data_IF_477511826658
#
_entry.id   IF_477511826658
#
_cell.length_a   1.000
_cell.length_b   1.000
_cell.length_c   1.000
_cell.angle_alpha   90.00
_cell.angle_beta   90.00
_cell.angle_gamma   90.00
#
_symmetry.space_group_name_H-M   'P 1'
#
loop_
_entity.id
_entity.type
_entity.pdbx_description
1 polymer ?
#
# COMPACT_ATOMS: atom_id res chain seq x y z
N UNK A 1 -0.55 -34.96 -25.84
CA UNK A 1 -1.24 -34.83 -24.46
C UNK A 1 -1.59 -32.83 -24.18
N UNK A 2 -2.21 -32.58 -24.31
CA UNK A 2 -2.50 -31.04 -24.27
C UNK A 2 -1.83 -30.84 -22.46
N UNK A 3 -0.93 -30.46 -22.34
CA UNK A 3 -0.86 -29.83 -20.88
C UNK A 3 -2.13 -28.90 -20.20
N UNK A 4 -2.77 -29.54 -19.06
CA UNK A 4 -3.87 -29.00 -18.89
C UNK A 4 -3.30 -27.69 -17.94
N UNK A 5 -3.94 -26.77 -18.31
CA UNK A 5 -3.58 -24.86 -17.87
C UNK A 5 -4.48 -24.79 -16.69
N UNK A 6 -4.63 -23.97 -15.51
CA UNK A 6 -5.64 -23.33 -14.99
C UNK A 6 -5.49 -22.06 -14.86
N UNK A 7 -6.27 -21.14 -15.05
CA UNK A 7 -5.62 -19.63 -14.58
C UNK A 7 -6.24 -19.63 -13.45
N UNK A 8 -5.30 -18.75 -12.93
CA UNK A 8 -5.40 -17.89 -11.37
C UNK A 8 -5.17 -16.76 -11.27
N UNK A 9 -5.83 -16.00 -11.12
CA UNK A 9 -5.71 -14.70 -10.70
C UNK A 9 -5.80 -13.85 -9.34
N UNK A 10 -4.28 -13.68 -8.92
CA UNK A 10 -3.87 -13.94 -7.12
C UNK A 10 -3.45 -12.08 -6.86
N UNK A 11 -4.50 -11.79 -5.72
CA UNK A 11 -3.97 -10.73 -5.39
C UNK A 11 -3.36 -10.83 -4.16
N UNK A 12 -2.41 -10.32 -3.86
CA UNK A 12 -1.34 -10.11 -3.12
C UNK A 12 -1.37 -8.68 -2.41
N UNK A 13 -1.34 -8.59 -0.79
CA UNK A 13 -1.95 -7.79 -0.20
C UNK A 13 -0.83 -7.23 1.03
N UNK A 14 -0.31 -6.04 0.46
CA UNK A 14 1.24 -5.87 0.98
C UNK A 14 0.79 -4.98 2.27
N UNK A 15 1.09 -5.45 3.44
CA UNK A 15 1.38 -4.31 4.65
C UNK A 15 2.26 -4.20 4.94
N UNK A 16 2.61 -2.49 5.17
CA UNK A 16 3.49 -1.89 5.75
C UNK A 16 3.11 -1.27 7.17
N UNK A 17 4.02 -2.40 7.71
CA UNK A 17 3.77 -1.91 9.34
C UNK A 17 4.67 -2.05 10.48
N UNK A 18 5.00 -0.43 10.67
CA UNK A 18 4.20 0.77 10.49
C UNK A 18 4.13 1.29 9.54
N UNK A 19 3.73 2.56 8.83
CA UNK A 19 2.42 2.72 9.88
C UNK A 19 1.10 1.95 9.73
N UNK A 20 0.75 1.17 8.46
CA UNK A 20 -0.48 0.21 8.28
C UNK A 20 -0.61 -0.52 9.84
N UNK A 21 -1.81 -1.35 9.45
CA UNK A 21 -1.97 -2.51 10.71
C UNK A 21 -2.17 -3.83 9.89
N UNK A 22 -1.45 -4.77 10.56
CA UNK A 22 -1.26 -6.59 9.29
C UNK A 22 -3.21 -6.34 9.46
N UNK A 23 -3.86 -6.45 9.87
CA UNK A 23 -5.42 -6.85 9.74
C UNK A 23 -6.05 -5.95 9.24
N UNK A 24 -6.00 -4.76 8.26
CA UNK A 24 -6.53 -3.44 7.60
C UNK A 24 -6.56 -4.26 6.18
N UNK A 25 -7.69 -3.15 5.79
CA UNK A 25 -6.79 -3.45 4.10
C UNK A 25 -5.76 -2.75 3.65
N UNK A 26 -4.90 -3.87 2.88
CA UNK A 26 -3.76 -3.21 2.65
C UNK A 26 -3.60 -2.92 1.13
N UNK A 27 -2.33 -2.89 0.64
CA UNK A 27 -1.94 -2.32 -0.75
C UNK A 27 -1.93 -4.12 -1.47
N UNK A 28 -2.91 -4.05 -1.97
CA UNK A 28 -3.12 -4.69 -3.36
C UNK A 28 -2.23 -4.63 -4.66
N UNK A 29 -1.99 -5.75 -4.84
CA UNK A 29 -1.40 -6.29 -6.17
C UNK A 29 -2.12 -7.27 -6.59
N UNK A 30 -2.02 -7.51 -7.94
CA UNK A 30 -3.09 -8.50 -8.97
C UNK A 30 -1.92 -8.70 -9.87
N UNK A 31 -2.24 -10.25 -10.21
CA UNK A 31 -1.48 -10.66 -11.14
C UNK A 31 -2.29 -12.37 -11.34
N UNK A 32 -2.59 -12.61 -12.84
CA UNK A 32 -2.86 -13.59 -13.72
C UNK A 32 -2.01 -14.68 -13.70
N UNK A 33 -1.54 -15.84 -13.54
CA UNK A 33 -0.89 -16.89 -13.48
C UNK A 33 -1.91 -18.37 -14.44
N UNK A 34 -1.08 -18.94 -15.25
CA UNK A 34 -1.35 -19.99 -15.71
C UNK A 34 -0.71 -21.28 -14.92
N UNK A 35 -1.08 -22.19 -14.21
CA UNK A 35 -0.80 -22.86 -13.02
C UNK A 35 -0.38 -24.44 -14.15
N UNK A 36 0.22 -25.06 -14.07
CA UNK A 36 0.00 -26.34 -14.48
C UNK A 36 -0.36 -27.99 -14.07
N UNK A 37 -1.51 -27.15 -12.47
CA UNK A 37 -1.82 -28.15 -11.69
C UNK A 37 -3.38 -27.40 -11.20
N UNK A 38 -4.48 -27.92 -10.75
CA UNK A 38 -5.35 -27.52 -10.13
C UNK A 38 -5.00 -26.92 -8.84
N UNK A 39 -5.24 -25.42 -8.77
CA UNK A 39 -4.68 -24.41 -7.35
C UNK A 39 -5.89 -25.46 -6.67
N UNK A 40 -5.03 -25.36 -5.18
CA UNK A 40 -5.87 -25.97 -3.90
C UNK A 40 -5.30 -25.01 -2.63
N UNK A 41 -6.33 -24.90 -1.88
CA UNK A 41 -5.82 -24.33 -0.86
C UNK A 41 -4.68 -25.07 -0.43
N UNK A 42 -3.73 -23.82 0.48
CA UNK A 42 -2.65 -24.76 1.12
C UNK A 42 -1.23 -24.52 0.37
N UNK A 43 -1.58 -24.31 -0.99
CA UNK A 43 -0.16 -24.38 -2.21
C UNK A 43 0.10 -23.17 -2.09
N UNK A 44 1.88 -23.06 -1.86
CA UNK A 44 2.71 -22.22 -2.08
C UNK A 44 3.12 -22.07 -3.30
N UNK A 45 2.87 -21.13 -4.09
CA UNK A 45 3.78 -20.48 -4.83
C UNK A 45 5.31 -20.01 -4.88
N UNK A 46 6.25 -20.67 -5.23
CA UNK A 46 7.62 -20.05 -4.85
C UNK A 46 8.20 -19.79 -6.30
N UNK A 47 8.84 -18.68 -6.92
CA UNK A 47 9.49 -18.55 -7.78
C UNK A 47 10.39 -16.83 -8.27
N UNK A 48 11.37 -17.08 -8.45
CA UNK A 48 12.12 -15.37 -8.76
C UNK A 48 11.14 -14.83 -9.60
N UNK A 49 10.06 -15.28 -10.52
CA UNK A 49 9.61 -14.64 -11.41
C UNK A 49 8.47 -14.14 -10.21
N UNK A 50 7.60 -14.91 -9.16
CA UNK A 50 7.12 -15.07 -8.29
C UNK A 50 7.20 -13.45 -7.28
N UNK A 51 8.27 -13.85 -6.46
CA UNK A 51 8.41 -13.41 -5.28
C UNK A 51 9.72 -12.82 -5.26
N UNK A 52 10.37 -12.09 -4.61
CA UNK A 52 11.19 -11.04 -4.22
C UNK A 52 12.57 -11.90 -3.48
N UNK A 53 12.03 -12.28 -2.39
CA UNK A 53 12.90 -13.28 -1.37
C UNK A 53 12.06 -14.80 -1.20
N UNK A 54 12.43 -15.43 -2.10
CA UNK A 54 11.60 -16.53 -2.32
C UNK A 54 12.26 -17.95 -1.42
N UNK A 55 11.45 -17.41 0.04
CA UNK A 55 11.39 -18.00 1.14
C UNK A 55 11.05 -19.92 0.88
N UNK A 56 11.10 -21.05 1.61
CA UNK A 56 10.54 -22.30 1.58
C UNK A 56 9.23 -22.27 1.90
N UNK A 57 8.37 -20.82 2.54
CA UNK A 57 7.16 -21.28 2.45
C UNK A 57 6.43 -20.49 1.27
N UNK A 58 7.36 -19.61 0.36
CA UNK A 58 6.43 -19.21 -0.78
C UNK A 58 5.10 -18.27 -0.50
N UNK A 59 4.16 -17.86 -1.41
CA UNK A 59 3.30 -17.54 -1.09
C UNK A 59 2.32 -18.46 -1.38
N UNK A 60 1.67 -18.38 -0.25
CA UNK A 60 0.46 -19.36 0.50
C UNK A 60 -0.83 -19.04 -0.13
N UNK A 61 -1.40 -19.72 -0.83
CA UNK A 61 -2.76 -19.44 -1.36
C UNK A 61 -3.76 -19.61 -0.46
N UNK A 62 -4.38 -18.35 -0.14
CA UNK A 62 -5.63 -18.00 1.17
C UNK A 62 -6.87 -17.88 0.14
N UNK A 63 -7.96 -17.74 0.60
CA UNK A 63 -9.21 -17.38 0.38
C UNK A 63 -9.07 -17.98 -0.99
N UNK A 64 -9.25 -19.38 -1.67
CA UNK A 64 -9.31 -19.87 -2.97
C UNK A 64 -10.61 -20.39 -3.50
N UNK A 65 -10.93 -19.43 -4.30
CA UNK A 65 -12.35 -19.47 -4.67
C UNK A 65 -12.27 -19.96 -6.59
N UNK A 66 -13.36 -20.36 -6.92
CA UNK A 66 -13.28 -20.74 -8.24
C UNK A 66 -14.88 -19.90 -8.80
N UNK A 67 -14.02 -18.90 -9.28
CA UNK A 67 -15.25 -18.38 -10.53
C UNK A 67 -15.74 -19.43 -11.83
N UNK A 68 -17.12 -19.78 -12.05
CA UNK A 68 -16.98 -20.45 -12.98
C UNK A 68 -17.88 -19.70 -13.81
N UNK A 69 -18.36 -18.59 -14.16
CA UNK A 69 -18.75 -17.99 -15.05
C UNK A 69 -17.37 -17.53 -16.21
N UNK A 70 -16.64 -16.85 -14.89
CA UNK A 70 -15.03 -16.43 -16.28
C UNK A 70 -14.10 -17.51 -16.00
N UNK A 71 -14.53 -18.98 -15.42
CA UNK A 71 -13.76 -20.02 -15.74
C UNK A 71 -12.44 -20.05 -15.09
N UNK A 72 -11.90 -19.31 -13.59
CA UNK A 72 -10.67 -19.45 -13.50
C UNK A 72 -10.89 -18.86 -11.98
N UNK A 73 -9.38 -19.35 -11.42
CA UNK A 73 -9.51 -19.56 -9.96
C UNK A 73 -9.37 -18.04 -9.47
N UNK A 74 -9.59 -17.74 -8.37
CA UNK A 74 -9.51 -16.60 -7.27
C UNK A 74 -8.79 -16.93 -6.08
N UNK A 75 -7.51 -16.14 -5.85
CA UNK A 75 -6.73 -16.51 -4.69
C UNK A 75 -6.77 -15.33 -3.98
N UNK A 76 -6.14 -14.82 -2.73
CA UNK A 76 -5.67 -13.86 -2.35
C UNK A 76 -4.12 -14.51 -1.37
N UNK A 77 -3.11 -13.50 -0.89
CA UNK A 77 -1.71 -14.17 -0.13
C UNK A 77 -1.85 -12.74 0.21
N UNK A 78 -1.15 -12.46 1.46
CA UNK A 78 -0.51 -11.28 2.21
C UNK A 78 0.92 -11.62 2.70
N UNK A 79 1.67 -10.20 2.43
CA UNK A 79 2.98 -10.42 3.22
C UNK A 79 3.02 -8.69 4.25
N UNK A 80 3.15 -9.16 5.17
CA UNK A 80 3.25 -8.16 6.61
C UNK A 80 5.42 -7.77 6.01
N UNK A 81 5.28 -5.99 5.95
CA UNK A 81 6.67 -5.53 5.59
C UNK A 81 7.25 -4.50 6.69
N UNK A 82 8.15 -4.74 7.81
CA UNK A 82 8.65 -3.96 8.55
C UNK A 82 9.74 -2.88 8.10
N UNK A 83 9.36 -2.80 6.94
CA UNK A 83 10.73 -1.56 6.18
C UNK A 83 10.32 -0.55 6.47
N UNK A 84 11.30 0.44 6.39
CA UNK A 84 11.37 2.42 6.30
C UNK A 84 10.41 2.39 5.26
N UNK A 85 9.30 3.34 5.94
CA UNK A 85 8.51 4.02 4.78
C UNK A 85 8.94 4.68 3.47
N UNK A 86 10.48 4.83 3.65
CA UNK A 86 11.01 5.43 2.18
C UNK A 86 11.82 4.51 1.40
N UNK A 87 11.06 2.97 2.03
CA UNK A 87 11.63 1.53 1.01
C UNK A 87 9.90 1.47 0.48
N UNK A 88 8.85 2.08 1.23
CA UNK A 88 7.43 1.36 0.60
C UNK A 88 7.56 1.00 -1.16
N UNK A 89 7.88 2.29 -2.24
CA UNK A 89 7.90 2.28 -3.40
C UNK A 89 8.73 1.39 -4.15
N UNK A 90 9.94 1.35 -3.20
CA UNK A 90 11.11 0.24 -4.01
C UNK A 90 10.38 -1.13 -3.76
N UNK A 91 10.02 -1.61 -2.69
CA UNK A 91 9.24 -2.48 -2.52
C UNK A 91 7.81 -3.04 -3.27
N UNK A 92 7.10 -1.64 -3.77
CA UNK A 92 6.42 -2.28 -4.31
C UNK A 92 6.52 -2.09 -6.29
N UNK A 93 7.60 -1.63 -6.51
CA UNK A 93 8.30 -1.77 -7.87
C UNK A 93 8.96 -3.15 -7.97
N UNK A 94 9.40 -3.55 -7.08
CA UNK A 94 10.29 -4.93 -7.32
C UNK A 94 9.26 -6.33 -7.78
N UNK A 95 7.51 -5.52 -6.89
CA UNK A 95 6.81 -6.72 -7.62
C UNK A 95 6.27 -6.23 -8.89
N UNK A 96 5.90 -5.19 -8.95
CA UNK A 96 5.52 -4.65 -10.31
C UNK A 96 6.55 -4.98 -11.60
N UNK A 97 8.03 -5.18 -11.18
CA UNK A 97 8.66 -4.95 -12.37
C UNK A 97 9.00 -6.56 -12.57
N UNK A 98 8.28 -7.39 -11.84
CA UNK A 98 7.90 -9.27 -11.53
C UNK A 98 6.90 -9.06 -12.65
N UNK A 99 5.97 -8.07 -13.19
CA UNK A 99 4.41 -8.94 -13.67
C UNK A 99 3.48 -8.83 -13.35
N UNK A 100 3.58 -8.02 -11.77
CA UNK A 100 2.51 -7.63 -10.81
C UNK A 100 1.54 -6.45 -11.12
N UNK A 101 0.58 -6.23 -10.96
CA UNK A 101 0.03 -4.93 -11.23
C UNK A 101 -1.02 -4.11 -10.06
N UNK A 102 -0.93 -3.02 -9.59
CA UNK A 102 -1.65 -2.30 -8.91
C UNK A 102 -2.90 -2.87 -9.04
N UNK A 103 -3.71 -2.52 -8.02
CA UNK A 103 -4.81 -2.91 -7.99
C UNK A 103 -5.27 -4.24 -7.44
N UNK A 104 -6.93 -4.58 -7.19
CA UNK A 104 -7.42 -5.89 -6.92
C UNK A 104 -8.39 -6.40 -7.94
N UNK A 105 -8.40 -7.70 -8.04
CA UNK A 105 -9.60 -8.94 -8.35
C UNK A 105 -10.46 -8.04 -8.39
N UNK A 106 -10.80 -7.19 -7.88
CA UNK A 106 -12.42 -6.79 -7.20
C UNK A 106 -12.85 -5.97 -8.14
N UNK A 107 -12.09 -5.03 -8.99
CA UNK A 107 -11.96 -3.93 -9.60
C UNK A 107 -12.59 -5.12 -11.35
N UNK A 108 -12.43 -6.30 -11.71
CA UNK A 108 -12.94 -7.29 -12.71
C UNK A 108 -14.32 -7.38 -12.73
N UNK A 109 -15.29 -7.06 -11.26
CA UNK A 109 -16.46 -6.62 -10.47
C UNK A 109 -17.34 -5.56 -10.61
N UNK A 110 -16.59 -4.60 -11.10
CA UNK A 110 -16.81 -3.44 -10.92
C UNK A 110 -17.45 -2.63 -11.87
N UNK A 111 -18.65 -1.79 -11.82
CA UNK A 111 -19.59 -1.28 -12.91
C UNK A 111 -18.48 -0.55 -13.82
N UNK A 112 -18.69 -0.26 -15.24
CA UNK A 112 -17.57 0.48 -15.80
C UNK A 112 -18.03 1.83 -15.88
N UNK A 113 -18.83 2.37 -15.83
CA UNK A 113 -18.86 4.04 -14.97
C UNK A 113 -17.92 4.38 -13.82
N UNK A 114 -17.46 3.45 -13.04
CA UNK A 114 -16.73 3.63 -11.67
C UNK A 114 -15.33 3.50 -12.25
N UNK A 115 -15.24 2.65 -13.04
CA UNK A 115 -13.52 2.37 -13.81
C UNK A 115 -13.01 3.07 -14.18
N UNK A 116 -13.96 4.39 -15.68
CA UNK A 116 -13.72 5.26 -15.93
C UNK A 116 -12.94 6.14 -15.47
N UNK A 117 -14.42 6.77 -14.23
CA UNK A 117 -14.32 7.94 -13.89
C UNK A 117 -12.70 8.29 -12.93
N UNK A 118 -11.84 6.90 -12.27
CA UNK A 118 -10.71 6.79 -11.79
C UNK A 118 -10.08 6.93 -12.67
N UNK A 119 -9.80 5.97 -13.92
CA UNK A 119 -8.64 6.05 -14.90
C UNK A 119 -8.50 7.71 -14.98
N UNK A 120 -9.78 8.13 -15.71
CA UNK A 120 -9.67 10.15 -15.96
C UNK A 120 -9.27 10.83 -14.73
N UNK A 121 -9.30 10.45 -13.48
CA UNK A 121 -8.55 11.00 -12.66
C UNK A 121 -7.05 10.84 -12.80
N UNK A 122 -7.00 9.54 -12.85
CA UNK A 122 -5.29 9.02 -13.06
C UNK A 122 -4.77 9.85 -14.00
N UNK A 123 -5.45 9.91 -15.09
CA UNK A 123 -4.85 10.60 -16.00
C UNK A 123 -4.82 12.56 -16.39
N UNK A 124 -5.72 12.64 -15.54
CA UNK A 124 -5.92 13.97 -14.92
C UNK A 124 -4.64 14.66 -14.10
N UNK A 125 -4.17 14.08 -13.28
CA UNK A 125 -3.10 14.18 -12.36
C UNK A 125 -2.36 13.89 -12.69
N UNK A 126 -1.70 13.77 -14.13
CA UNK A 126 -0.37 13.07 -14.60
C UNK A 126 0.37 13.85 -15.02
N UNK A 127 0.21 15.91 -15.04
CA UNK A 127 1.16 16.05 -14.85
C UNK A 127 1.75 17.43 -14.11
N UNK A 128 2.06 16.16 -12.81
CA UNK A 128 2.76 16.87 -12.17
C UNK A 128 4.15 16.53 -12.08
N UNK A 129 5.70 17.04 -12.65
CA UNK A 129 6.97 16.49 -12.60
C UNK A 129 7.51 15.79 -11.60
N UNK A 130 7.41 14.54 -12.01
CA UNK A 130 8.20 13.34 -11.52
C UNK A 130 9.41 13.73 -11.54
N UNK A 131 9.71 14.12 -10.17
CA UNK A 131 10.80 14.03 -9.34
C UNK A 131 11.61 13.07 -9.40
N UNK A 132 12.73 13.02 -9.94
CA UNK A 132 13.55 11.47 -9.68
C UNK A 132 14.11 11.33 -8.38
N UNK A 133 13.45 10.34 -7.98
CA UNK A 133 13.59 10.00 -6.26
C UNK A 133 14.95 9.42 -6.43
N UNK A 134 15.94 9.93 -5.62
CA UNK A 134 17.42 8.89 -5.83
C UNK A 134 17.60 8.18 -4.69
N UNK A 135 18.12 7.15 -4.34
CA UNK A 135 17.86 6.04 -3.24
C UNK A 135 18.71 5.89 -2.55
N UNK A 136 20.60 6.67 -3.03
CA UNK A 136 21.23 6.19 -2.40
C UNK A 136 21.43 7.06 -1.21
N UNK A 137 20.54 6.85 -0.68
CA UNK A 137 19.88 7.08 1.39
C UNK A 137 20.55 6.49 1.82
N UNK A 138 21.26 6.59 3.37
CA UNK A 138 21.97 6.04 3.97
C UNK A 138 20.82 5.45 5.02
N UNK A 139 20.73 3.81 5.16
CA UNK A 139 19.34 3.28 6.26
C UNK A 139 18.84 3.68 7.04
N UNK A 140 19.51 4.56 7.84
CA UNK A 140 19.85 5.25 9.10
C UNK A 140 19.30 6.44 8.84
N UNK A 141 19.26 7.23 8.00
CA UNK A 141 18.62 8.76 7.75
C UNK A 141 17.14 8.20 7.75
N UNK A 142 16.54 7.50 6.43
CA UNK A 142 15.20 6.95 6.01
C UNK A 142 14.37 6.50 7.21
N UNK A 143 14.94 5.95 8.27
CA UNK A 143 14.37 5.67 9.42
C UNK A 143 14.19 6.81 10.29
N UNK A 144 14.41 8.01 10.58
CA UNK A 144 14.48 8.91 11.26
C UNK A 144 13.69 10.11 10.82
N UNK A 145 13.54 9.87 8.81
CA UNK A 145 12.91 11.23 8.24
C UNK A 145 10.96 11.05 8.58
N UNK A 146 10.41 9.95 8.97
CA UNK A 146 9.15 10.11 9.46
C UNK A 146 9.10 11.02 10.29
N UNK A 147 9.67 11.50 11.19
CA UNK A 147 9.80 12.03 12.93
C UNK A 147 9.91 13.35 12.63
N UNK A 148 10.89 13.37 12.09
CA UNK A 148 11.35 14.67 11.15
C UNK A 148 10.85 15.65 10.87
N UNK A 149 10.58 17.24 11.10
CA UNK A 149 10.22 18.52 10.71
C UNK A 149 10.02 18.44 8.98
N UNK A 150 8.75 18.35 8.33
CA UNK A 150 9.07 18.68 6.95
C UNK A 150 10.29 19.21 5.99
N UNK A 151 10.57 20.35 6.92
CA UNK A 151 11.83 21.31 6.25
C UNK A 151 13.55 20.78 6.73
N UNK A 152 13.27 19.71 7.16
CA UNK A 152 14.79 18.94 7.59
C UNK A 152 14.72 17.41 6.65
N UNK A 153 13.45 17.12 6.06
CA UNK A 153 13.73 15.75 5.23
C UNK A 153 13.80 16.05 3.63
N UNK A 154 13.95 14.78 3.09
CA UNK A 154 13.71 15.13 1.34
C UNK A 154 12.23 15.55 0.80
N UNK A 155 12.16 16.60 0.20
CA UNK A 155 11.62 16.82 -0.92
C UNK A 155 10.25 16.16 -0.89
N UNK A 156 11.54 14.68 -1.93
CA UNK A 156 10.41 13.44 -2.42
C UNK A 156 10.38 12.97 -1.46
N UNK A 157 10.51 12.41 0.08
CA UNK A 157 10.01 12.21 0.73
C UNK A 157 8.55 12.75 1.71
N UNK A 158 8.79 14.25 1.65
CA UNK A 158 7.47 14.68 2.05
C UNK A 158 6.51 14.66 0.79
N UNK A 159 6.35 14.02 -0.49
CA UNK A 159 5.17 13.92 -1.22
C UNK A 159 5.10 12.18 -1.26
N UNK A 160 5.73 11.40 -1.20
CA UNK A 160 6.06 10.04 -0.53
C UNK A 160 4.91 9.81 1.20
N UNK A 161 5.33 10.96 1.82
CA UNK A 161 5.22 10.69 3.20
C UNK A 161 3.28 11.37 3.05
N UNK A 162 2.72 11.94 1.98
CA UNK A 162 1.78 12.07 1.97
C UNK A 162 1.12 11.36 1.17
N UNK A 163 1.38 10.59 0.07
CA UNK A 163 1.13 9.58 -0.48
C UNK A 163 0.93 8.04 0.37
N UNK A 164 1.82 7.92 0.80
CA UNK A 164 1.03 6.62 2.29
C UNK A 164 0.06 6.84 2.93
N UNK A 165 -0.19 8.49 3.68
CA UNK A 165 -1.50 8.74 3.75
C UNK A 165 -2.36 8.53 3.46
N UNK A 166 -2.90 9.01 1.96
CA UNK A 166 -3.71 9.07 1.04
C UNK A 166 -3.35 7.40 0.78
N UNK A 167 -2.88 6.91 0.43
CA UNK A 167 -3.00 4.88 0.45
C UNK A 167 -3.83 4.29 1.86
N UNK A 168 -3.44 4.80 3.15
CA UNK A 168 -4.23 4.58 4.55
C UNK A 168 -5.78 4.95 4.34
N UNK A 169 -6.11 5.97 4.04
CA UNK A 169 -7.18 6.80 3.94
C UNK A 169 -7.99 6.38 3.00
N UNK A 170 -7.70 5.96 1.88
CA UNK A 170 -8.65 5.08 0.61
C UNK A 170 -9.06 3.73 1.20
N UNK A 171 -8.02 2.89 1.58
CA UNK A 171 -7.78 1.81 2.29
C UNK A 171 -8.93 1.76 3.53
N UNK A 172 -9.34 2.82 4.31
CA UNK A 172 -9.47 2.97 5.78
C UNK A 172 -8.45 2.15 6.69
N UNK A 173 -7.85 2.36 6.25
CA UNK A 173 -6.46 1.57 7.25
C UNK A 173 -5.51 2.53 8.61
N UNK A 174 -6.26 2.24 9.56
CA UNK A 174 -5.03 3.00 10.41
C UNK A 174 -5.31 4.50 10.83
N UNK A 175 -6.99 4.90 10.16
CA UNK A 175 -7.15 6.40 9.99
C UNK A 175 -6.67 7.35 10.93
N UNK A 176 -6.58 6.90 12.47
CA UNK A 176 -5.95 7.67 13.75
C UNK A 176 -4.78 8.34 13.31
N UNK A 177 -3.54 6.86 12.84
CA UNK A 177 -2.72 7.55 12.80
C UNK A 177 -2.67 8.16 11.51
N UNK A 178 -3.18 7.79 10.00
CA UNK A 178 -3.01 9.03 9.07
C UNK A 178 -3.79 10.41 9.64
N UNK A 179 -4.56 10.29 10.13
CA UNK A 179 -5.30 12.02 10.59
C UNK A 179 -3.97 12.97 11.57
N UNK A 180 -3.37 11.99 12.04
CA UNK A 180 -2.37 12.48 13.13
C UNK A 180 -1.25 12.99 12.35
N UNK A 181 -0.88 11.91 10.96
CA UNK A 181 0.55 12.24 10.37
C UNK A 181 0.00 13.71 9.46
N UNK A 182 -1.33 13.46 8.81
CA UNK A 182 -1.80 14.70 8.11
C UNK A 182 -1.62 15.98 8.97
N UNK A 183 -2.12 15.54 10.24
CA UNK A 183 -1.86 17.12 10.75
C UNK A 183 -0.45 17.76 11.10
N UNK A 184 0.32 17.05 11.50
CA UNK A 184 2.03 17.22 11.97
C UNK A 184 2.67 16.84 11.25
N UNK A 185 2.33 16.43 10.07
CA UNK A 185 3.56 15.74 8.96
C UNK A 185 4.66 15.33 9.88
N UNK A 186 4.11 14.27 10.45
CA UNK A 186 5.10 13.42 10.96
C UNK A 186 4.54 12.57 11.78
N UNK A 187 5.36 11.41 11.78
CA UNK A 187 5.00 9.93 12.31
C UNK A 187 5.87 9.51 13.06
N UNK A 188 5.53 8.90 14.33
CA UNK A 188 5.60 8.05 16.01
C UNK A 188 5.37 7.01 16.03
N UNK A 189 6.35 5.71 16.29
CA UNK A 189 6.35 4.54 16.49
C UNK A 189 5.49 4.40 18.39
N UNK A 190 4.92 3.17 18.22
CA UNK A 190 4.64 3.47 19.62
C UNK A 190 5.77 3.22 20.71
N UNK A 191 7.00 2.28 20.07
CA UNK A 191 8.31 2.47 20.59
C UNK A 191 8.80 4.01 21.01
N UNK A 192 8.60 4.93 20.04
CA UNK A 192 9.39 5.80 20.21
C UNK A 192 8.18 7.05 21.08
N UNK A 193 6.90 6.06 21.06
CA UNK A 193 6.58 7.29 22.26
C UNK A 193 7.16 7.06 23.91
N UNK A 194 7.08 5.76 24.09
CA UNK A 194 7.49 5.10 25.32
C UNK A 194 8.66 5.69 25.60
N UNK A 195 9.92 5.88 24.47
CA UNK A 195 11.28 6.15 24.47
C UNK A 195 11.23 7.90 24.60
N UNK A 196 10.86 8.71 23.69
CA UNK A 196 11.02 9.53 23.12
C UNK A 196 10.48 10.95 24.19
N UNK A 197 8.84 10.52 25.12
CA UNK A 197 9.02 11.47 26.12
C UNK A 197 8.52 12.84 25.59
N UNK A 198 8.89 13.24 24.18
CA UNK A 198 8.74 14.66 23.75
C UNK A 198 7.21 15.71 23.80
N UNK A 199 7.40 16.48 24.27
CA UNK A 199 6.03 17.50 24.19
C UNK A 199 5.65 16.89 22.24
N UNK A 200 6.21 16.88 21.68
CA UNK A 200 5.65 16.38 19.94
C UNK A 200 4.87 15.12 19.91
N UNK A 201 5.90 14.20 20.82
CA UNK A 201 5.07 12.94 20.50
C UNK A 201 4.09 12.67 21.10
N UNK A 202 4.00 13.56 22.28
CA UNK A 202 2.83 13.50 23.34
C UNK A 202 1.25 13.78 22.73
N UNK A 203 1.93 15.19 22.25
CA UNK A 203 0.69 16.08 21.33
C UNK A 203 0.18 15.48 19.98
N UNK A 204 0.92 14.49 19.19
CA UNK A 204 0.74 13.75 17.87
C UNK A 204 -0.25 12.10 18.50
N UNK A 205 0.09 11.66 19.55
CA UNK A 205 -0.92 10.44 20.00
C UNK A 205 -2.04 11.12 20.72
N UNK A 206 -2.19 12.19 21.54
CA UNK A 206 -3.59 13.06 21.47
C UNK A 206 -4.29 13.14 20.17
N UNK A 207 -3.68 13.90 19.17
CA UNK A 207 -4.27 13.99 17.72
C UNK A 207 -4.73 12.87 17.34
N UNK A 208 -4.08 11.59 17.28
CA UNK A 208 -4.70 10.12 16.77
C UNK A 208 -5.76 10.03 17.49
N UNK A 209 -6.18 10.01 19.18
CA UNK A 209 -7.41 9.73 19.73
C UNK A 209 -8.59 10.95 19.55
N UNK A 210 -7.86 12.02 19.30
CA UNK A 210 -8.74 13.33 18.22
C UNK A 210 -9.69 12.72 17.35
N UNK A 211 -9.00 11.99 16.66
CA UNK A 211 -9.82 11.29 15.28
C UNK A 211 -11.40 10.82 15.75
N UNK A 212 -11.14 9.79 16.64
CA UNK A 212 -12.30 9.06 16.95
C UNK A 212 -12.84 10.11 17.95
N UNK A 213 -12.87 11.01 18.05
CA UNK A 213 -13.60 12.20 18.50
C UNK A 213 -14.63 12.98 17.38
N UNK A 214 -13.82 12.54 16.65
CA UNK A 214 -14.72 13.36 15.05
C UNK A 214 -15.85 12.66 14.87
N UNK A 215 -17.55 13.02 14.57
CA UNK A 215 -18.06 12.96 13.84
C UNK A 215 -18.01 12.45 12.35
N UNK A 216 -18.92 11.56 11.99
CA UNK A 216 -18.96 11.30 10.67
C UNK A 216 -18.72 12.29 9.41
N UNK A 217 -19.52 13.16 9.80
CA UNK A 217 -19.42 13.83 8.65
C UNK A 217 -17.97 15.03 8.59
N UNK A 218 -17.51 15.06 9.33
CA UNK A 218 -16.13 15.93 9.40
C UNK A 218 -15.06 15.06 9.18
N UNK A 219 -14.95 13.88 9.54
CA UNK A 219 -14.55 12.04 9.49
C UNK A 219 -14.61 12.46 7.62
N UNK A 220 -15.76 12.32 6.96
CA UNK A 220 -15.84 12.16 5.62
C UNK A 220 -15.02 13.52 4.78
N UNK A 221 -15.49 14.94 5.38
CA UNK A 221 -14.51 16.22 4.48
C UNK A 221 -13.19 16.07 4.65
N UNK A 222 -12.83 15.57 5.81
CA UNK A 222 -11.34 15.21 6.11
C UNK A 222 -10.66 14.33 4.64
N UNK A 223 -11.70 13.02 4.82
CA UNK A 223 -11.18 12.19 3.92
C UNK A 223 -11.49 12.99 2.16
N UNK A 224 -12.47 13.34 1.72
CA UNK A 224 -12.36 13.85 0.61
C UNK A 224 -11.17 14.65 0.44
N UNK A 225 -10.99 15.58 1.67
CA UNK A 225 -9.71 16.59 1.31
C UNK A 225 -8.70 16.07 1.20
N UNK A 226 -8.17 15.03 1.40
CA UNK A 226 -7.17 13.86 1.02
C UNK A 226 -7.02 13.51 -0.22
N UNK A 227 -7.93 12.89 -0.63
CA UNK A 227 -7.93 12.56 -1.64
C UNK A 227 -7.77 12.77 -2.46
N UNK A 228 -8.48 14.31 -2.84
CA UNK A 228 -8.18 15.51 -3.96
C UNK A 228 -6.62 16.36 -3.74
N UNK A 229 -6.27 16.10 -2.55
CA UNK A 229 -4.77 16.64 -2.43
C UNK A 229 -3.45 16.08 -2.76
N UNK A 230 -3.88 14.89 -1.91
CA UNK A 230 -2.51 14.21 -1.62
C UNK A 230 -2.15 13.43 -3.02
N UNK A 231 -0.87 13.04 -3.20
CA UNK A 231 -0.61 12.42 -4.59
C UNK A 231 -0.98 10.97 -4.23
N UNK A 232 -1.23 10.22 -5.52
CA UNK A 232 -1.67 8.87 -5.47
C UNK A 232 -0.18 8.21 -5.14
N UNK A 233 -0.24 6.68 -4.39
CA UNK A 233 1.15 5.97 -4.06
C UNK A 233 1.93 5.44 -5.61
N UNK A 234 0.83 5.11 -6.49
CA UNK A 234 0.78 4.31 -8.08
C UNK A 234 2.03 5.55 -8.45
N UNK A 235 1.68 6.65 -8.54
CA UNK A 235 2.64 7.89 -8.76
C UNK A 235 4.18 8.05 -8.65
N UNK A 236 4.15 7.49 -7.36
CA UNK A 236 5.28 8.09 -6.47
C UNK A 236 6.59 6.53 -6.84
N UNK A 237 6.04 5.14 -7.30
CA UNK A 237 6.42 4.44 -7.75
C UNK A 237 7.02 4.35 -9.25
N UNK A 238 5.67 4.92 -10.44
CA UNK A 238 5.79 5.30 -11.70
C UNK A 238 6.80 6.24 -11.99
N UNK A 239 7.36 6.92 -11.25
CA UNK A 239 8.77 7.60 -10.85
C UNK A 239 9.97 7.46 -10.56
N UNK A 240 9.75 6.18 -9.97
CA UNK A 240 11.13 5.43 -9.39
C UNK A 240 11.59 4.64 -11.16
#
# INVERSE_FOLDING_TARGET
>A
MEKQTFTLELDLVLYFVPPMVEYGQGITLTRTLDLPFLPVPEVALCGKSIDEAPGPAGLRLDELTWDVDRQLFLAQTCITNEVPMAEIPMWIRSYLDRGWRMGSRAEAYRDEEEAVEEAAELAVESEAEAGVWDLDVESEDAERWPSMPPRSRPPEFNRLFKAVIRAMVERYNNLPVAYAMAKTDRFFTEEQRKELRTSVARKWWDICWQFEKLDWARQRRWFDGIIRRYPRLEKIVASL
#
